data_IF_787582229416
#
_entry.id   IF_787582229416
#
_cell.length_a   1.000
_cell.length_b   1.000
_cell.length_c   1.000
_cell.angle_alpha   90.00
_cell.angle_beta   90.00
_cell.angle_gamma   90.00
#
_symmetry.space_group_name_H-M   'P 1'
#
loop_
_entity.id
_entity.type
_entity.pdbx_description
1 polymer ?
#
# COMPACT_ATOMS: atom_id res chain seq x y z
N UNK A 1 -7.10 -23.46 6.24
CA UNK A 1 -7.56 -23.54 5.11
C UNK A 1 -6.27 -23.61 3.71
N UNK A 2 -6.67 -24.63 3.17
CA UNK A 2 -5.39 -24.48 1.62
C UNK A 2 -6.12 -23.75 0.57
N UNK A 3 -5.77 -22.30 0.45
CA UNK A 3 -5.85 -21.70 -0.54
C UNK A 3 -5.49 -22.39 -1.95
N UNK A 4 -5.90 -21.98 -3.29
CA UNK A 4 -5.11 -22.44 -4.46
C UNK A 4 -3.85 -21.41 -4.58
N UNK A 5 -3.19 -21.90 -5.42
CA UNK A 5 -1.87 -20.71 -5.75
C UNK A 5 -2.26 -19.41 -5.96
N UNK A 6 -3.27 -19.28 -6.59
CA UNK A 6 -3.28 -17.60 -7.30
C UNK A 6 -3.76 -16.97 -6.10
N UNK A 7 -4.51 -17.90 -5.07
CA UNK A 7 -4.99 -17.32 -4.03
C UNK A 7 -4.18 -17.07 -2.86
N UNK A 8 -3.02 -17.73 -2.94
CA UNK A 8 -1.84 -17.44 -2.11
C UNK A 8 -0.95 -16.46 -2.50
N UNK A 9 -0.92 -16.37 -3.91
CA UNK A 9 0.01 -14.85 -4.24
C UNK A 9 -0.79 -13.87 -4.48
N UNK A 10 -2.41 -13.81 -4.46
CA UNK A 10 -2.43 -12.27 -4.36
C UNK A 10 -3.13 -12.19 -2.94
N UNK A 11 -2.85 -13.26 -1.52
CA UNK A 11 -2.74 -12.71 -0.28
C UNK A 11 -1.28 -12.23 -0.37
N UNK A 12 -0.45 -12.79 -0.51
CA UNK A 12 1.10 -12.57 -0.56
C UNK A 12 1.24 -10.55 -0.99
N UNK A 13 0.57 -10.28 -2.07
CA UNK A 13 0.46 -9.43 -3.09
C UNK A 13 -0.33 -8.29 -1.95
N UNK A 14 -1.39 -8.24 -1.27
CA UNK A 14 -2.39 -7.46 -0.36
C UNK A 14 -1.55 -7.28 0.92
N UNK A 15 -0.96 -8.31 2.02
CA UNK A 15 0.13 -8.16 2.76
C UNK A 15 1.20 -7.41 2.45
N UNK A 16 1.86 -7.00 1.50
CA UNK A 16 3.14 -6.54 1.32
C UNK A 16 3.01 -5.16 0.96
N UNK A 17 1.44 -4.70 0.15
CA UNK A 17 1.23 -3.54 -0.23
C UNK A 17 0.69 -2.70 0.89
N UNK A 18 -0.41 -3.89 1.86
CA UNK A 18 -0.89 -3.30 3.51
C UNK A 18 0.59 -3.14 4.48
N UNK A 19 1.53 -3.21 4.55
CA UNK A 19 2.80 -3.05 4.83
C UNK A 19 3.04 -1.73 4.68
N UNK A 20 2.82 -1.61 3.06
CA UNK A 20 3.57 -0.23 2.89
C UNK A 20 2.46 1.15 2.98
N UNK A 21 1.65 0.75 3.08
CA UNK A 21 0.37 1.46 3.79
C UNK A 21 0.63 1.89 5.13
N UNK A 22 0.38 1.14 5.75
CA UNK A 22 0.62 1.34 7.31
C UNK A 22 1.94 1.60 8.01
N UNK A 23 3.22 1.46 6.85
CA UNK A 23 3.85 2.34 7.55
C UNK A 23 4.26 4.31 6.86
N UNK A 24 3.06 4.15 5.84
CA UNK A 24 3.18 5.57 5.37
C UNK A 24 2.20 6.37 6.54
N UNK A 25 1.37 5.63 6.72
CA UNK A 25 0.01 6.17 7.57
C UNK A 25 0.67 6.40 8.89
N UNK A 26 2.12 5.89 9.65
CA UNK A 26 2.18 6.18 10.72
C UNK A 26 3.38 7.72 10.23
N UNK A 27 3.69 7.71 8.70
CA UNK A 27 4.33 9.24 8.95
C UNK A 27 3.90 10.14 9.02
N UNK A 28 2.13 9.89 8.48
CA UNK A 28 1.52 11.22 8.67
C UNK A 28 1.13 12.27 9.58
N UNK A 29 1.43 11.79 10.93
CA UNK A 29 1.15 12.15 12.11
C UNK A 29 2.57 13.35 11.90
N UNK A 30 3.65 13.42 11.25
CA UNK A 30 4.82 13.79 10.69
C UNK A 30 4.94 14.95 9.90
N UNK A 31 3.37 15.40 9.42
CA UNK A 31 3.21 15.96 7.87
C UNK A 31 2.80 17.19 9.07
N UNK A 32 3.58 18.18 8.79
CA UNK A 32 2.43 19.83 9.78
C UNK A 32 1.77 20.01 8.55
N UNK A 33 0.48 19.98 8.53
CA UNK A 33 -0.74 20.09 7.65
C UNK A 33 -1.45 21.34 7.12
N UNK A 34 -1.05 21.30 5.69
CA UNK A 34 -2.45 21.79 5.30
C UNK A 34 -3.32 20.74 4.05
N UNK A 35 -4.46 21.40 3.62
CA UNK A 35 -5.00 20.63 2.90
C UNK A 35 -4.49 20.15 1.45
N UNK A 36 -4.10 20.46 0.79
CA UNK A 36 -2.80 20.24 -0.10
C UNK A 36 -1.78 19.17 0.69
N UNK A 37 -1.11 19.18 1.05
CA UNK A 37 -0.45 18.16 1.76
C UNK A 37 -0.59 16.92 1.93
N UNK A 38 -2.29 17.05 2.45
CA UNK A 38 -2.54 15.63 2.89
C UNK A 38 -3.07 14.44 1.54
N UNK A 39 -3.28 15.49 0.15
CA UNK A 39 -4.22 14.92 -1.38
C UNK A 39 -2.25 14.22 -1.82
N UNK A 40 -1.43 14.80 -1.64
CA UNK A 40 -0.12 14.52 -2.16
C UNK A 40 0.55 13.34 -1.31
N UNK A 41 0.59 13.56 -0.08
CA UNK A 41 0.66 12.18 0.94
C UNK A 41 -0.49 11.00 0.42
N UNK A 42 -1.77 10.99 0.28
CA UNK A 42 -2.20 9.88 0.18
C UNK A 42 -2.19 9.41 -1.84
N UNK A 43 -1.95 10.48 -2.40
CA UNK A 43 -1.82 9.87 -4.04
C UNK A 43 -0.20 9.24 -4.15
N UNK A 44 0.58 9.63 -3.45
CA UNK A 44 2.14 8.62 -3.29
C UNK A 44 1.81 7.75 -2.40
N UNK A 45 1.15 7.24 -1.68
CA UNK A 45 0.48 6.34 -0.99
C UNK A 45 0.40 4.92 -1.89
N UNK A 46 -0.74 5.80 -2.70
CA UNK A 46 -1.84 4.84 -3.51
C UNK A 46 -0.71 4.13 -4.97
N UNK A 47 -0.54 5.05 -5.36
CA UNK A 47 0.76 4.71 -6.24
C UNK A 47 1.58 3.57 -5.78
N UNK A 48 2.10 3.75 -4.85
CA UNK A 48 3.65 3.03 -4.07
C UNK A 48 2.74 1.68 -3.79
N UNK A 49 1.57 1.68 -3.20
CA UNK A 49 0.81 0.34 -3.51
C UNK A 49 0.55 -0.88 -4.54
N UNK A 50 -0.02 0.38 -5.76
CA UNK A 50 -0.65 -0.09 -6.99
C UNK A 50 0.86 -0.93 -7.45
N UNK A 51 2.21 -0.15 -7.18
CA UNK A 51 3.20 -0.65 -8.06
C UNK A 51 3.51 -1.81 -7.38
N UNK A 52 3.43 -2.09 -6.08
CA UNK A 52 3.39 -3.57 -5.09
C UNK A 52 2.90 -4.97 -5.96
N UNK A 53 1.58 -4.12 -5.81
CA UNK A 53 0.85 -5.03 -6.15
C UNK A 53 0.75 -5.59 -7.87
N UNK A 54 1.32 -4.48 -8.17
CA UNK A 54 1.45 -5.11 -10.01
C UNK A 54 2.65 -6.09 -10.34
N UNK A 55 3.76 -5.80 -9.22
CA UNK A 55 4.74 -6.38 -9.37
C UNK A 55 5.14 -7.82 -8.95
N UNK A 56 3.89 -8.33 -8.24
CA UNK A 56 3.80 -9.74 -7.18
C UNK A 56 3.04 -10.13 -7.94
N UNK A 57 1.96 -9.51 -9.11
CA UNK A 57 0.93 -10.00 -10.07
C UNK A 57 1.11 -10.89 -11.25
N UNK A 58 2.20 -9.77 -11.63
CA UNK A 58 2.91 -10.28 -13.47
C UNK A 58 3.78 -10.55 -13.28
#
# INVERSE_FOLDING_TARGET
MQGSANLTVMIKAARLAGRSLAKDFREVENLQVSSKSAGDFVSRADIAAENIIRKELT
#
